data_IF_469444989003
#
_entry.id   IF_469444989003
#
_cell.length_a   1.000
_cell.length_b   1.000
_cell.length_c   1.000
_cell.angle_alpha   90.00
_cell.angle_beta   90.00
_cell.angle_gamma   90.00
#
_symmetry.space_group_name_H-M   'P 1'
#
loop_
_entity.id
_entity.type
_entity.pdbx_description
1 polymer ?
#
# COMPACT_ATOMS: atom_id res chain seq x y z
N UNK A 1 12.49 0.43 -5.60
CA UNK A 1 11.42 0.67 -4.82
C UNK A 1 11.13 2.17 -4.10
N UNK A 2 10.45 3.39 -4.63
CA UNK A 2 10.53 4.47 -4.38
C UNK A 2 10.75 4.39 -2.82
N UNK A 3 11.94 5.34 -2.30
CA UNK A 3 11.96 5.23 -1.27
C UNK A 3 10.95 5.84 -0.09
N UNK A 4 9.86 5.14 0.29
CA UNK A 4 8.59 5.09 0.77
C UNK A 4 8.72 6.42 2.17
N UNK A 5 9.74 6.70 2.53
CA UNK A 5 9.87 8.03 3.26
C UNK A 5 9.72 9.14 2.52
N UNK A 6 10.53 9.43 1.37
CA UNK A 6 9.89 10.71 0.43
C UNK A 6 9.19 11.01 0.04
N UNK A 7 8.27 9.77 -0.23
CA UNK A 7 7.34 10.34 -0.84
C UNK A 7 5.84 10.97 0.29
N UNK A 8 6.03 10.40 1.56
CA UNK A 8 5.44 11.05 2.80
C UNK A 8 5.33 12.63 2.64
N UNK A 9 6.30 13.04 2.57
CA UNK A 9 6.49 14.47 2.36
C UNK A 9 5.94 15.38 1.60
N UNK A 10 5.57 14.61 0.50
CA UNK A 10 4.49 15.11 -0.82
C UNK A 10 3.42 15.04 -0.85
N UNK A 11 2.64 14.58 0.23
CA UNK A 11 1.38 14.19 0.63
C UNK A 11 0.65 15.22 1.18
N UNK A 12 -0.24 15.54 0.30
CA UNK A 12 -1.02 16.71 1.06
C UNK A 12 -1.55 16.71 2.56
N UNK A 13 -1.67 17.35 3.54
CA UNK A 13 -2.17 17.38 4.39
C UNK A 13 -3.17 16.49 5.03
N UNK A 14 -4.26 16.93 4.09
CA UNK A 14 -5.50 16.74 4.18
C UNK A 14 -6.02 15.47 3.19
N UNK A 15 -4.97 14.74 3.04
CA UNK A 15 -5.17 13.45 2.33
C UNK A 15 -4.42 12.26 3.30
N UNK A 16 -5.95 11.45 4.10
CA UNK A 16 -4.90 10.56 4.97
C UNK A 16 -3.65 9.67 4.22
N UNK A 17 -2.90 9.03 5.20
CA UNK A 17 -1.62 8.19 4.37
C UNK A 17 -1.72 6.83 5.19
N UNK A 18 -2.74 5.95 4.72
CA UNK A 18 -2.90 4.74 4.96
C UNK A 18 -1.78 3.72 5.29
N UNK A 19 -1.55 3.06 5.91
CA UNK A 19 -0.21 2.13 6.18
C UNK A 19 -0.42 0.77 6.94
N UNK A 20 0.39 -0.01 6.61
CA UNK A 20 0.03 -1.71 7.21
C UNK A 20 0.48 -1.52 8.73
N UNK A 21 0.56 -2.43 9.14
CA UNK A 21 1.07 -2.71 10.95
C UNK A 21 2.85 -2.98 10.95
N UNK A 22 3.15 -3.16 9.56
CA UNK A 22 4.70 -3.22 9.70
C UNK A 22 5.01 -2.09 9.33
N UNK A 23 4.77 -0.83 9.22
CA UNK A 23 5.19 0.51 9.72
C UNK A 23 4.53 1.06 10.46
N UNK A 24 4.71 0.58 11.77
CA UNK A 24 4.08 1.16 13.38
C UNK A 24 5.37 2.15 13.97
N UNK A 25 5.08 3.26 14.17
CA UNK A 25 6.01 4.08 14.53
C UNK A 25 6.12 4.99 12.94
N UNK A 26 5.87 5.21 11.82
CA UNK A 26 5.92 6.30 10.92
C UNK A 26 4.49 7.27 11.57
N UNK A 27 3.53 6.82 12.11
CA UNK A 27 2.67 7.98 13.14
C UNK A 27 3.26 8.74 14.03
N UNK A 28 4.42 8.67 13.97
CA UNK A 28 5.41 9.68 14.95
C UNK A 28 6.32 10.63 14.35
N UNK A 29 6.60 10.20 12.64
CA UNK A 29 7.45 11.13 11.37
C UNK A 29 6.39 11.98 11.00
N UNK A 30 5.04 11.50 10.90
CA UNK A 30 4.22 11.99 10.01
C UNK A 30 2.53 12.75 10.82
N UNK A 31 1.74 13.25 9.84
CA UNK A 31 1.12 13.97 10.50
C UNK A 31 -0.24 13.01 9.72
N UNK A 32 -1.44 13.41 9.67
CA UNK A 32 -2.45 12.49 8.79
C UNK A 32 -2.32 10.19 8.79
N UNK A 33 -1.30 9.80 9.24
CA UNK A 33 -0.93 8.72 9.27
C UNK A 33 -2.14 7.66 9.85
N UNK A 34 -2.80 7.24 8.96
CA UNK A 34 -3.79 6.15 9.76
C UNK A 34 -3.12 4.40 9.70
N UNK A 35 -3.55 4.07 10.93
CA UNK A 35 -2.96 2.63 10.89
C UNK A 35 -4.27 1.90 12.10
N UNK A 36 -4.13 0.52 10.93
CA UNK A 36 -5.10 -0.51 11.75
C UNK A 36 -4.79 -0.97 13.10
N UNK A 37 -5.81 -1.11 13.94
CA UNK A 37 -5.37 -1.47 15.20
C UNK A 37 -4.79 -2.53 15.52
N UNK A 38 -3.72 -2.56 16.46
CA UNK A 38 -2.70 -3.72 16.42
C UNK A 38 -3.33 -4.51 17.70
N UNK A 39 -3.42 -5.99 18.00
CA UNK A 39 -4.19 -6.32 19.09
C UNK A 39 -2.92 -6.37 20.18
N UNK A 40 -3.66 -6.11 21.42
CA UNK A 40 -2.58 -5.97 22.44
C UNK A 40 -3.15 -7.57 22.87
N UNK A 41 -1.11 -7.30 23.67
CA UNK A 41 -0.58 -8.70 24.57
C UNK A 41 -1.59 -8.98 25.39
N UNK A 42 -2.12 -10.25 24.95
CA UNK A 42 -3.09 -10.34 26.67
C UNK A 42 -4.64 -10.46 26.72
N UNK A 43 -4.81 -9.06 25.64
CA UNK A 43 -6.47 -8.45 25.58
C UNK A 43 -6.97 -8.58 23.97
N UNK A 44 -7.84 -8.20 24.01
CA UNK A 44 -8.84 -8.27 22.92
C UNK A 44 -9.02 -7.12 22.68
N UNK A 45 -9.33 -6.68 21.42
CA UNK A 45 -9.66 -5.25 20.27
C UNK A 45 -11.30 -5.38 21.16
N UNK A 46 -11.61 -4.03 21.09
CA UNK A 46 -12.93 -3.65 21.07
C UNK A 46 -13.80 -3.82 20.39
N UNK A 47 -15.00 -3.45 20.64
CA UNK A 47 -16.02 -3.88 18.87
C UNK A 47 -15.92 -2.80 18.12
N UNK A 48 -15.59 -1.39 18.69
CA UNK A 48 -15.41 -0.42 17.80
C UNK A 48 -13.96 -0.80 16.83
N UNK A 49 -13.00 -1.26 17.84
CA UNK A 49 -11.61 -1.20 16.92
C UNK A 49 -11.86 -2.34 15.64
N UNK A 50 -12.54 -3.41 16.16
CA UNK A 50 -13.26 -3.79 14.85
C UNK A 50 -13.90 -3.85 13.84
N UNK A 51 -14.50 -2.84 14.19
CA UNK A 51 -15.27 -2.43 12.92
C UNK A 51 -14.52 -1.31 12.08
N UNK A 52 -13.96 -0.46 12.86
CA UNK A 52 -12.45 0.26 11.69
C UNK A 52 -11.47 -0.38 11.26
N UNK A 53 -11.07 -1.46 11.98
CA UNK A 53 -10.10 -2.63 11.15
C UNK A 53 -11.08 -3.16 9.83
N UNK A 54 -12.19 -3.47 10.72
CA UNK A 54 -12.90 -4.21 9.07
C UNK A 54 -13.55 -3.13 7.75
N UNK A 55 -13.14 -1.82 8.62
CA UNK A 55 -13.18 -0.81 7.22
C UNK A 55 -11.93 -1.02 6.76
N UNK A 56 -11.16 -0.46 7.55
CA UNK A 56 -9.57 -0.90 6.58
C UNK A 56 -9.21 -1.87 5.83
N UNK A 57 -10.32 -2.70 6.41
CA UNK A 57 -9.44 -4.12 5.49
C UNK A 57 -10.30 -4.25 4.01
N UNK A 58 -11.81 -3.70 4.33
CA UNK A 58 -12.48 -3.69 2.88
C UNK A 58 -11.84 -2.93 1.89
N UNK A 59 -11.17 -1.13 2.80
CA UNK A 59 -10.69 -0.73 1.71
C UNK A 59 -9.15 -1.44 0.60
N UNK A 60 -8.79 -2.01 1.60
CA UNK A 60 -7.99 -2.84 0.81
C UNK A 60 -7.79 -3.99 0.06
N UNK A 61 -8.92 -4.77 0.16
CA UNK A 61 -9.34 -5.56 -0.98
C UNK A 61 -9.26 -4.95 -2.49
N UNK A 62 -9.39 -3.40 -2.44
CA UNK A 62 -9.44 -2.51 -3.74
C UNK A 62 -7.97 -2.70 -4.24
N UNK A 63 -7.31 -2.57 -3.13
CA UNK A 63 -6.15 -2.42 -3.53
C UNK A 63 -5.11 -3.16 -3.40
N UNK A 64 -5.59 -4.57 -3.36
CA UNK A 64 -4.76 -5.62 -3.02
C UNK A 64 -5.47 -6.91 -5.31
N UNK A 65 -6.97 -6.03 -5.36
CA UNK A 65 -7.26 -6.65 -6.31
C UNK A 65 -6.19 -5.90 -7.31
N UNK A 66 -5.92 -4.50 -7.30
CA UNK A 66 -5.26 -3.37 -8.32
C UNK A 66 -3.59 -4.37 -8.06
N UNK A 67 -3.08 -4.67 -6.77
CA UNK A 67 -1.84 -5.38 -7.07
C UNK A 67 -1.51 -6.66 -8.10
N UNK A 68 -2.42 -7.11 -7.21
CA UNK A 68 -3.33 -8.79 -8.32
C UNK A 68 -3.11 -8.19 -9.88
N UNK A 69 -3.41 -7.38 -10.11
CA UNK A 69 -3.42 -7.08 -11.76
C UNK A 69 -2.54 -7.15 -12.47
N UNK A 70 -1.61 -6.04 -11.45
CA UNK A 70 -0.41 -5.63 -11.72
C UNK A 70 0.66 -7.29 -11.94
N UNK A 71 0.44 -7.52 -11.09
CA UNK A 71 1.31 -9.26 -11.09
C UNK A 71 0.78 -9.97 -12.25
N UNK A 72 -0.26 -9.84 -12.93
CA UNK A 72 -0.27 -10.42 -14.07
C UNK A 72 0.43 -10.34 -14.84
N UNK A 73 1.08 -9.27 -15.06
CA UNK A 73 2.61 -9.14 -16.00
C UNK A 73 3.94 -10.18 -14.96
N UNK A 74 4.39 -11.16 -15.38
CA UNK A 74 5.68 -11.61 -14.40
C UNK A 74 6.94 -10.61 -14.70
N UNK A 75 7.38 -9.58 -15.11
CA UNK A 75 8.31 -8.57 -14.75
C UNK A 75 7.19 -8.24 -13.38
N UNK A 76 6.65 -7.89 -13.21
CA UNK A 76 5.89 -7.47 -11.38
C UNK A 76 5.78 -8.69 -10.20
N UNK A 77 5.39 -9.64 -11.58
CA UNK A 77 5.41 -10.83 -10.12
C UNK A 77 6.59 -12.06 -9.88
N UNK A 78 7.94 -12.09 -10.85
CA UNK A 78 8.88 -13.00 -10.50
C UNK A 78 9.78 -12.05 -9.97
N UNK A 79 10.56 -12.78 -8.93
CA UNK A 79 11.99 -12.64 -8.50
C UNK A 79 12.26 -11.22 -9.83
N UNK A 80 12.92 -10.09 -9.18
CA UNK A 80 13.42 -9.23 -10.11
C UNK A 80 15.09 -9.40 -9.94
N UNK A 81 15.67 -9.40 -10.99
CA UNK A 81 17.29 -9.38 -10.99
C UNK A 81 18.39 -8.53 -11.74
N UNK A 82 17.57 -7.46 -12.33
CA UNK A 82 17.99 -6.60 -12.87
C UNK A 82 19.14 -5.48 -12.22
N UNK A 83 19.96 -4.89 -12.84
CA UNK A 83 20.73 -4.37 -11.79
C UNK A 83 20.79 -2.65 -11.99
N UNK A 84 20.43 -2.31 -12.87
CA UNK A 84 19.79 -1.08 -13.46
C UNK A 84 19.14 -0.21 -12.04
N UNK A 85 19.94 0.64 -11.75
CA UNK A 85 19.59 2.11 -10.95
C UNK A 85 18.22 2.28 -10.63
N UNK A 86 16.76 2.17 -10.01
CA UNK A 86 15.42 2.50 -10.23
C UNK A 86 14.92 2.53 -11.52
N UNK A 87 14.90 1.15 -12.05
CA UNK A 87 14.29 0.37 -13.01
C UNK A 87 13.08 -0.25 -12.34
N UNK A 88 13.16 -0.70 -11.10
CA UNK A 88 12.26 -1.19 -10.79
C UNK A 88 10.97 -0.49 -10.32
N UNK A 89 11.07 0.82 -10.27
CA UNK A 89 10.28 1.54 -10.21
C UNK A 89 9.54 2.38 -11.16
N UNK A 90 10.11 2.11 -12.73
CA UNK A 90 9.64 2.18 -14.43
C UNK A 90 8.89 0.89 -14.38
N UNK A 91 9.21 -0.28 -14.02
CA UNK A 91 8.87 -1.36 -14.40
C UNK A 91 7.30 -1.72 -13.37
N UNK A 92 7.30 -0.92 -12.25
CA UNK A 92 6.14 -0.98 -11.47
C UNK A 92 4.51 -0.08 -12.36
N UNK A 93 5.79 1.45 -12.29
CA UNK A 93 4.86 2.30 -13.09
C UNK A 93 4.21 1.53 -14.31
N UNK A 94 4.65 0.71 -15.28
CA UNK A 94 4.88 0.54 -16.31
C UNK A 94 3.41 -0.60 -16.15
N UNK A 95 3.50 -1.59 -15.43
CA UNK A 95 2.95 -2.61 -15.00
C UNK A 95 1.69 -1.90 -14.52
N UNK A 96 1.81 -1.40 -13.74
CA UNK A 96 0.08 -0.27 -13.31
C UNK A 96 -0.40 0.51 -14.52
N UNK A 97 0.08 0.81 -15.25
CA UNK A 97 -0.15 1.84 -16.54
C UNK A 97 -0.84 0.40 -17.35
N UNK A 98 -0.67 0.04 -17.93
CA UNK A 98 -0.91 -1.57 -18.68
C UNK A 98 -1.98 -2.69 -18.02
N UNK A 99 -2.04 -2.41 -16.50
CA UNK A 99 -3.29 -2.91 -16.22
C UNK A 99 -4.73 -2.30 -15.95
N UNK A 100 -4.22 -0.67 -16.23
CA UNK A 100 -5.04 0.07 -16.19
C UNK A 100 -6.05 0.19 -17.53
N UNK A 101 -5.13 0.38 -18.13
CA UNK A 101 -5.29 0.33 -20.23
C UNK A 101 -6.50 -0.84 -20.29
N UNK A 102 -6.08 -2.37 -19.88
CA UNK A 102 -7.06 -3.27 -19.41
C UNK A 102 -8.17 -3.24 -19.08
N UNK A 103 -8.15 -2.50 -17.59
CA UNK A 103 -9.49 -2.51 -17.27
C UNK A 103 -10.41 -1.26 -17.70
N UNK A 104 -9.77 -0.26 -18.57
CA UNK A 104 -10.49 0.46 -18.90
C UNK A 104 -11.08 0.15 -20.54
N UNK A 105 -10.68 -0.99 -20.96
CA UNK A 105 -11.10 -1.42 -22.62
C UNK A 105 -11.68 -2.93 -22.17
N UNK A 106 -12.13 -3.52 -20.65
CA UNK A 106 -12.67 -4.79 -20.48
C UNK A 106 -14.25 -4.62 -20.22
#
# INVERSE_FOLDING_TARGET
MLDCSVMAEHIPIDVPIQVDLGFKGFENEYETVELPHKKPRGAQLTESQKEENRLFSAERVVVEHAFGGMKRYKAAADIYRNRIENFDDHLMVTTAGLWNFYLAAA
#
